data_IF_208433138061
#
_entry.id   IF_208433138061
#
_cell.length_a   1.000
_cell.length_b   1.000
_cell.length_c   1.000
_cell.angle_alpha   90.00
_cell.angle_beta   90.00
_cell.angle_gamma   90.00
#
_symmetry.space_group_name_H-M   'P 1'
#
loop_
_entity.id
_entity.type
_entity.pdbx_description
1 polymer ?
#
# COMPACT_ATOMS: atom_id res chain seq x y z
N UNK A 1 4.44 4.37 -68.91
CA UNK A 1 4.35 5.24 -68.15
C UNK A 1 3.53 4.21 -67.41
N UNK A 2 3.93 3.16 -66.62
CA UNK A 2 3.18 2.17 -65.63
C UNK A 2 3.56 1.93 -64.30
N UNK A 3 4.93 1.88 -64.02
CA UNK A 3 5.42 1.46 -62.96
C UNK A 3 5.47 2.18 -61.55
N UNK A 4 4.74 3.09 -61.99
CA UNK A 4 5.22 4.54 -61.02
C UNK A 4 4.10 3.94 -59.66
N UNK A 5 2.51 3.43 -60.29
CA UNK A 5 1.29 3.82 -59.50
C UNK A 5 1.59 2.14 -58.30
N UNK A 6 2.11 1.11 -58.84
CA UNK A 6 2.20 -0.09 -58.16
C UNK A 6 3.19 0.17 -57.21
N UNK A 7 4.00 0.70 -57.10
CA UNK A 7 4.53 1.51 -55.92
C UNK A 7 4.09 1.52 -54.62
N UNK A 8 3.32 3.09 -55.10
CA UNK A 8 2.91 3.71 -54.02
C UNK A 8 1.49 2.83 -53.52
N UNK A 9 1.11 1.94 -54.15
CA UNK A 9 -0.08 1.03 -53.47
C UNK A 9 0.55 -0.14 -52.57
N UNK A 10 1.64 -0.44 -53.38
CA UNK A 10 1.92 -1.38 -52.09
C UNK A 10 3.17 -0.55 -50.54
N UNK A 11 3.43 0.02 -50.88
CA UNK A 11 3.54 1.29 -49.61
C UNK A 11 2.78 2.14 -48.88
N UNK A 12 1.56 2.25 -49.54
CA UNK A 12 0.62 2.19 -48.69
C UNK A 12 -0.09 1.53 -47.97
N UNK A 13 -0.13 -0.14 -48.79
CA UNK A 13 -0.77 -0.71 -48.00
C UNK A 13 -0.05 -1.65 -46.45
N UNK A 14 1.46 -1.48 -46.70
CA UNK A 14 2.76 -2.04 -45.54
C UNK A 14 2.22 -0.71 -44.34
N UNK A 15 1.99 0.30 -45.20
CA UNK A 15 2.30 1.50 -43.42
C UNK A 15 0.08 1.06 -42.75
N UNK A 16 -0.29 0.50 -43.16
CA UNK A 16 -1.83 0.67 -43.17
C UNK A 16 -1.70 -0.94 -42.27
N UNK A 17 -1.22 -2.20 -42.88
CA UNK A 17 -1.24 -3.16 -41.88
C UNK A 17 -0.23 -2.82 -40.80
N UNK A 18 1.08 -2.18 -40.78
CA UNK A 18 2.13 -2.13 -39.53
C UNK A 18 1.27 -0.94 -38.60
N UNK A 19 -0.14 -0.09 -39.17
CA UNK A 19 -0.39 0.71 -37.95
C UNK A 19 -1.62 0.04 -37.24
N UNK A 20 -2.09 -0.83 -37.86
CA UNK A 20 -3.43 -1.81 -37.43
C UNK A 20 -2.74 -2.53 -36.92
N UNK A 21 -1.39 -3.21 -36.66
CA UNK A 21 -0.65 -4.67 -35.78
C UNK A 21 -0.21 -3.73 -34.56
N UNK A 22 0.41 -2.46 -34.67
CA UNK A 22 0.49 -1.46 -33.63
C UNK A 22 -0.44 -1.43 -32.72
N UNK A 23 -1.69 -0.55 -33.28
CA UNK A 23 -2.75 -0.46 -32.54
C UNK A 23 -3.21 -2.05 -31.66
N UNK A 24 -3.20 -2.91 -32.60
CA UNK A 24 -3.73 -4.20 -31.78
C UNK A 24 -2.88 -4.54 -30.98
N UNK A 25 -1.47 -4.35 -30.94
CA UNK A 25 -0.16 -4.19 -30.02
C UNK A 25 -0.98 -3.86 -28.52
N UNK A 26 -0.96 -2.01 -28.92
CA UNK A 26 -1.52 -1.37 -27.63
C UNK A 26 -2.51 -1.87 -27.24
N UNK A 27 -3.49 -2.13 -27.80
CA UNK A 27 -4.97 -2.35 -27.12
C UNK A 27 -4.78 -3.39 -26.64
N UNK A 28 -4.01 -5.04 -26.62
CA UNK A 28 -3.75 -6.03 -25.90
C UNK A 28 -2.70 -5.24 -24.63
N UNK A 29 -1.94 -4.43 -24.83
CA UNK A 29 -1.43 -4.25 -23.78
C UNK A 29 -1.82 -3.43 -22.83
N UNK A 30 -2.64 -2.61 -23.00
CA UNK A 30 -3.81 -1.62 -22.63
C UNK A 30 -4.65 -2.85 -21.71
N UNK A 31 -5.32 -3.82 -22.37
CA UNK A 31 -6.37 -5.21 -21.79
C UNK A 31 -4.84 -5.63 -20.30
N UNK A 32 -4.34 -6.38 -20.93
CA UNK A 32 -3.56 -7.05 -19.78
C UNK A 32 -3.24 -6.53 -18.48
N UNK A 33 -2.67 -4.94 -18.42
CA UNK A 33 -2.44 -4.34 -17.56
C UNK A 33 -3.56 -3.96 -16.93
N UNK A 34 -4.57 -3.48 -17.78
CA UNK A 34 -5.95 -3.64 -16.83
C UNK A 34 -6.29 -4.71 -16.22
N UNK A 35 -6.13 -6.03 -16.58
CA UNK A 35 -6.37 -7.49 -16.03
C UNK A 35 -5.18 -7.18 -14.95
N UNK A 36 -4.31 -6.98 -15.32
CA UNK A 36 -3.31 -7.37 -14.01
C UNK A 36 -3.72 -6.45 -12.51
N UNK A 37 -4.01 -5.08 -13.29
CA UNK A 37 -4.11 -4.49 -11.56
C UNK A 37 -5.52 -4.43 -11.17
N UNK A 38 -6.74 -4.85 -12.21
CA UNK A 38 -7.62 -5.15 -11.04
C UNK A 38 -7.81 -7.25 -10.25
N UNK A 39 -6.53 -7.08 -11.04
CA UNK A 39 -6.46 -8.66 -9.85
C UNK A 39 -5.87 -8.97 -8.67
N UNK A 40 -4.61 -7.72 -8.66
CA UNK A 40 -4.31 -7.54 -7.86
C UNK A 40 -5.06 -6.59 -6.97
N UNK A 41 -5.56 -5.40 -7.27
CA UNK A 41 -6.63 -4.45 -6.45
C UNK A 41 -7.71 -5.62 -5.63
N UNK A 42 -8.00 -6.53 -6.62
CA UNK A 42 -8.81 -7.67 -6.22
C UNK A 42 -8.45 -9.09 -4.77
N UNK A 43 -6.88 -8.80 -5.17
CA UNK A 43 -6.16 -9.60 -3.63
C UNK A 43 -5.81 -8.79 -2.73
N UNK A 44 -5.75 -7.53 -2.37
CA UNK A 44 -5.60 -6.65 -1.84
C UNK A 44 -6.36 -6.64 -0.37
N UNK A 45 -6.98 -6.37 -0.31
CA UNK A 45 -8.21 -6.69 0.91
C UNK A 45 -7.87 -8.03 1.46
N UNK A 46 -8.24 -8.54 1.11
CA UNK A 46 -8.07 -10.38 1.79
C UNK A 46 -6.88 -10.35 2.14
N UNK A 47 -4.98 -10.19 1.45
CA UNK A 47 -3.73 -9.80 1.80
C UNK A 47 -4.10 -8.64 3.50
N UNK A 48 -4.71 -8.16 3.34
CA UNK A 48 -4.63 -7.16 4.62
C UNK A 48 -5.47 -7.70 5.60
N UNK A 49 -6.57 -8.32 5.41
CA UNK A 49 -7.77 -9.30 6.52
C UNK A 49 -6.41 -10.17 6.73
N UNK A 50 -6.01 -11.01 6.20
CA UNK A 50 -5.14 -11.84 6.80
C UNK A 50 -3.72 -11.77 7.44
N UNK A 51 -3.35 -10.98 7.09
CA UNK A 51 -2.46 -10.03 8.21
C UNK A 51 -2.84 -9.59 9.18
N UNK A 52 -3.99 -8.59 9.45
CA UNK A 52 -4.61 -8.49 10.08
C UNK A 52 -4.94 -9.82 11.85
N UNK A 53 -5.67 -10.42 10.79
CA UNK A 53 -5.95 -11.81 11.81
C UNK A 53 -5.10 -12.35 12.73
N UNK A 54 -4.07 -12.35 11.89
CA UNK A 54 -2.79 -13.01 12.41
C UNK A 54 -2.24 -12.29 13.60
N UNK A 55 -1.96 -10.64 13.04
CA UNK A 55 -1.46 -10.18 14.39
C UNK A 55 -2.19 -9.85 15.57
N UNK A 56 -3.56 -9.95 15.30
CA UNK A 56 -4.58 -10.17 16.29
C UNK A 56 -4.32 -11.28 17.25
N UNK A 57 -3.93 -12.36 16.31
CA UNK A 57 -4.20 -13.85 16.84
C UNK A 57 -2.07 -13.57 18.20
N UNK A 58 -1.37 -12.54 17.35
CA UNK A 58 -0.44 -13.12 17.73
C UNK A 58 -0.31 -11.74 19.55
N UNK A 59 -1.22 -11.10 18.73
CA UNK A 59 -0.91 -9.72 20.26
C UNK A 59 -2.08 -10.38 21.68
N UNK A 60 -3.20 -11.48 21.34
CA UNK A 60 -3.62 -12.01 22.15
C UNK A 60 -2.67 -13.08 23.02
N UNK A 61 -2.00 -14.14 21.96
CA UNK A 61 -1.24 -15.35 22.79
C UNK A 61 -0.02 -14.28 23.53
N UNK A 62 0.45 -12.82 23.16
CA UNK A 62 1.29 -12.25 23.80
C UNK A 62 0.42 -11.49 25.46
N UNK A 63 -1.04 -11.54 25.04
CA UNK A 63 -1.50 -10.82 26.54
C UNK A 63 -1.78 -12.42 27.18
N UNK A 64 -2.07 -13.26 27.10
CA UNK A 64 -2.53 -14.58 27.43
C UNK A 64 -1.06 -14.67 28.54
N UNK A 65 -0.04 -14.81 27.77
CA UNK A 65 1.22 -15.07 28.12
C UNK A 65 1.55 -14.19 29.64
N UNK A 66 1.45 -12.46 28.94
CA UNK A 66 1.70 -11.66 30.61
C UNK A 66 0.75 -11.94 31.55
N UNK A 67 -0.78 -12.08 31.38
CA UNK A 67 -1.27 -12.39 32.12
C UNK A 67 -1.10 -13.67 33.27
N UNK A 68 -0.81 -14.65 32.89
CA UNK A 68 -0.15 -15.47 33.47
C UNK A 68 0.88 -15.71 33.89
N UNK A 69 2.23 -14.22 33.46
CA UNK A 69 3.38 -14.12 34.29
C UNK A 69 2.51 -12.92 35.22
N UNK A 70 1.81 -11.90 35.31
CA UNK A 70 1.10 -11.51 36.79
C UNK A 70 0.85 -12.45 37.15
N UNK A 71 -0.01 -13.35 37.26
CA UNK A 71 -0.75 -14.37 38.17
C UNK A 71 0.23 -15.42 39.23
N UNK A 72 1.31 -15.36 38.62
CA UNK A 72 2.63 -15.82 38.67
C UNK A 72 3.77 -14.86 39.82
N UNK A 73 3.59 -13.88 39.68
CA UNK A 73 4.15 -12.76 40.36
C UNK A 73 3.82 -12.36 41.86
N UNK A 74 2.25 -12.01 41.72
CA UNK A 74 1.42 -11.98 42.43
C UNK A 74 1.21 -13.23 43.59
N UNK A 75 1.40 -14.25 43.31
CA UNK A 75 1.45 -15.59 44.76
C UNK A 75 3.05 -15.75 45.00
N UNK A 76 3.76 -14.99 44.03
CA UNK A 76 5.10 -14.50 44.38
C UNK A 76 5.10 -13.66 45.63
N UNK A 77 4.50 -12.85 45.23
CA UNK A 77 5.12 -11.42 46.57
C UNK A 77 3.80 -11.54 47.61
N UNK A 78 2.86 -12.51 47.50
CA UNK A 78 2.22 -12.98 48.82
C UNK A 78 2.89 -13.94 49.87
N UNK A 79 3.65 -14.59 48.80
CA UNK A 79 4.76 -15.73 49.58
C UNK A 79 5.82 -15.21 50.51
N UNK A 80 6.28 -14.31 49.27
CA UNK A 80 7.23 -13.55 50.16
C UNK A 80 7.23 -12.14 51.57
N UNK A 81 5.58 -11.83 51.91
CA UNK A 81 5.56 -10.98 52.62
C UNK A 81 6.00 -9.86 51.72
N UNK A 82 5.88 -9.29 51.04
CA UNK A 82 5.99 -7.96 50.33
C UNK A 82 5.25 -6.90 51.45
N UNK A 83 5.79 -5.80 51.44
CA UNK A 83 5.16 -4.72 51.90
C UNK A 83 4.06 -4.31 51.09
N UNK A 84 2.51 -4.36 51.24
CA UNK A 84 1.90 -3.40 50.76
C UNK A 84 1.95 -2.10 49.72
N UNK A 85 2.78 -1.07 50.68
CA UNK A 85 2.88 0.01 49.87
C UNK A 85 4.09 -0.28 49.27
N UNK A 86 4.82 -1.04 48.78
CA UNK A 86 5.67 -1.59 47.81
C UNK A 86 4.98 -1.81 46.33
N UNK A 87 4.09 -2.82 47.19
CA UNK A 87 3.24 -3.30 45.68
C UNK A 87 1.99 -1.88 45.05
N UNK A 88 1.52 -1.02 46.09
CA UNK A 88 1.06 0.28 45.54
C UNK A 88 1.48 0.75 44.62
N UNK A 89 2.83 1.46 45.02
CA UNK A 89 3.88 1.98 44.20
C UNK A 89 3.97 1.40 43.19
N UNK A 90 4.35 0.57 42.70
CA UNK A 90 4.90 -0.45 41.70
C UNK A 90 3.53 -0.68 40.81
N UNK A 91 2.29 -0.78 41.47
CA UNK A 91 0.91 -0.71 40.47
C UNK A 91 0.50 0.60 40.16
N UNK A 92 0.97 1.87 40.60
CA UNK A 92 0.58 3.16 40.06
C UNK A 92 2.21 3.26 38.84
N UNK A 93 2.98 3.45 39.56
CA UNK A 93 3.84 3.60 37.82
C UNK A 93 3.97 2.51 36.61
N UNK A 94 3.42 1.18 37.16
CA UNK A 94 3.12 0.28 35.72
C UNK A 94 1.91 0.80 34.79
N UNK A 95 0.95 1.76 35.64
CA UNK A 95 -0.20 2.32 35.30
C UNK A 95 0.13 3.21 34.45
N UNK A 96 0.90 4.18 35.05
CA UNK A 96 1.32 5.84 34.36
C UNK A 96 2.38 4.82 32.91
N UNK A 97 3.14 3.99 33.59
CA UNK A 97 4.09 3.74 32.25
C UNK A 97 3.22 3.20 31.13
N UNK A 98 2.17 2.33 31.51
CA UNK A 98 1.08 1.68 30.43
C UNK A 98 0.80 3.26 29.75
N UNK A 99 0.02 4.06 30.61
CA UNK A 99 -0.75 5.62 30.09
C UNK A 99 0.49 5.61 29.21
N UNK A 100 1.86 5.93 29.62
CA UNK A 100 2.15 6.48 28.43
C UNK A 100 2.83 5.83 27.13
N UNK A 101 2.35 4.50 27.54
CA UNK A 101 2.80 3.99 26.10
C UNK A 101 1.85 3.68 25.06
N UNK A 102 0.57 4.51 25.95
CA UNK A 102 -0.73 4.00 25.02
C UNK A 102 -0.90 5.13 23.98
N UNK A 103 -0.62 6.81 24.70
CA UNK A 103 -0.13 7.75 24.01
C UNK A 103 0.69 7.77 22.91
N UNK A 104 1.78 7.08 23.33
CA UNK A 104 3.11 7.01 22.31
C UNK A 104 2.15 6.24 21.00
N UNK A 105 1.40 4.88 20.94
CA UNK A 105 1.18 4.47 20.38
C UNK A 105 0.03 5.17 19.24
N UNK A 106 -1.03 6.16 20.16
CA UNK A 106 -1.67 7.17 19.07
C UNK A 106 -1.57 8.10 18.63
N UNK A 107 0.10 8.46 18.95
CA UNK A 107 0.45 9.53 18.30
C UNK A 107 1.92 8.82 16.73
N UNK A 108 1.80 7.67 17.16
CA UNK A 108 2.70 6.66 16.16
C UNK A 108 1.39 6.74 15.21
N UNK A 109 0.48 6.20 15.86
CA UNK A 109 -0.71 6.05 14.40
C UNK A 109 -1.66 7.22 13.73
N UNK A 110 -1.19 8.69 14.37
CA UNK A 110 -1.62 9.83 13.62
C UNK A 110 -0.41 10.40 13.07
N UNK A 111 0.75 9.88 13.16
CA UNK A 111 1.65 10.25 12.30
C UNK A 111 2.15 9.28 11.16
N UNK A 112 1.58 7.54 11.34
CA UNK A 112 1.50 7.22 10.30
C UNK A 112 0.17 7.47 9.08
N UNK A 113 -1.14 8.00 9.73
CA UNK A 113 -2.14 8.31 8.76
C UNK A 113 -1.35 9.16 8.00
N UNK A 114 -0.98 10.71 8.79
CA UNK A 114 -0.69 12.00 7.70
C UNK A 114 0.45 11.34 6.66
N UNK A 115 1.60 10.56 7.40
CA UNK A 115 2.58 9.86 6.43
C UNK A 115 1.70 9.54 4.97
N UNK A 116 1.10 8.52 5.51
CA UNK A 116 -0.03 8.15 4.37
C UNK A 116 -0.63 8.75 3.36
N UNK A 117 -1.33 9.69 4.24
CA UNK A 117 -2.05 10.99 3.42
C UNK A 117 -1.69 12.11 2.69
N UNK A 118 -0.18 12.30 2.99
CA UNK A 118 0.61 13.03 2.04
C UNK A 118 1.53 12.11 0.98
N UNK A 119 1.21 10.61 0.97
CA UNK A 119 2.21 10.08 -0.27
C UNK A 119 0.91 10.03 -1.06
N UNK A 120 0.02 9.66 -0.77
CA UNK A 120 -1.33 9.62 -1.56
C UNK A 120 -1.82 10.46 -1.88
N UNK A 121 -1.34 12.06 -1.57
CA UNK A 121 -1.37 13.12 -2.36
C UNK A 121 -0.33 13.76 -3.13
N UNK A 122 0.80 13.28 -2.83
CA UNK A 122 2.20 13.04 -4.04
C UNK A 122 1.80 12.27 -5.32
N UNK A 123 1.02 10.61 -4.96
CA UNK A 123 0.77 10.05 -5.70
C UNK A 123 0.09 11.01 -6.95
N UNK A 124 -1.13 11.53 -6.93
CA UNK A 124 -2.43 11.73 -7.37
C UNK A 124 -1.61 13.03 -8.10
N UNK A 125 -0.75 13.93 -7.55
CA UNK A 125 0.40 14.99 -7.89
C UNK A 125 0.69 14.56 -9.31
N UNK A 126 1.60 13.38 -9.14
CA UNK A 126 2.04 12.95 -10.09
C UNK A 126 1.68 12.48 -11.33
N UNK A 127 0.47 11.71 -11.04
CA UNK A 127 -0.35 11.31 -12.08
C UNK A 127 -0.65 12.39 -12.79
N UNK A 128 -0.71 13.44 -12.36
CA UNK A 128 -1.96 14.35 -13.10
C UNK A 128 -0.37 15.37 -13.47
N UNK A 129 0.95 15.41 -13.02
CA UNK A 129 1.80 15.54 -13.95
C UNK A 129 2.05 14.71 -15.22
N UNK A 130 2.26 13.39 -14.90
CA UNK A 130 2.20 12.63 -15.95
C UNK A 130 1.26 12.97 -17.10
N UNK A 131 0.19 13.05 -16.82
CA UNK A 131 -1.31 12.87 -18.03
C UNK A 131 -0.92 14.10 -18.76
N UNK A 132 -0.31 15.75 -17.93
CA UNK A 132 -0.48 16.96 -18.69
C UNK A 132 0.70 16.45 -19.58
N UNK A 133 1.75 16.08 -19.17
CA UNK A 133 2.89 16.05 -20.12
C UNK A 133 3.30 14.83 -21.15
N UNK A 134 2.04 13.93 -21.07
CA UNK A 134 1.75 13.16 -22.12
C UNK A 134 0.83 13.79 -23.10
N UNK A 135 0.12 14.78 -22.57
CA UNK A 135 -1.13 15.42 -23.47
C UNK A 135 -0.33 16.67 -24.09
N UNK A 136 0.65 16.74 -23.47
CA UNK A 136 1.73 18.29 -24.26
C UNK A 136 2.41 17.40 -25.53
N UNK A 137 3.27 16.22 -24.96
CA UNK A 137 4.00 15.60 -26.00
C UNK A 137 3.42 14.90 -27.33
N UNK A 138 1.89 14.84 -27.16
CA UNK A 138 1.24 14.18 -27.74
C UNK A 138 0.53 15.45 -29.56
N UNK A 139 0.23 16.80 -28.32
CA UNK A 139 0.45 17.71 -28.97
C UNK A 139 1.71 18.50 -30.15
N UNK A 140 2.45 18.38 -29.08
CA UNK A 140 3.57 18.50 -29.82
C UNK A 140 4.38 17.66 -31.50
N UNK A 141 4.14 16.21 -31.19
CA UNK A 141 3.82 14.97 -32.46
C UNK A 141 2.87 15.70 -33.65
N UNK A 142 1.77 15.93 -33.10
CA UNK A 142 0.89 16.42 -34.04
C UNK A 142 1.46 17.38 -34.86
N UNK A 143 2.11 18.58 -34.52
CA UNK A 143 2.49 19.50 -35.47
C UNK A 143 3.56 18.94 -35.98
N UNK A 144 4.39 17.90 -36.35
CA UNK A 144 5.53 17.47 -36.94
C UNK A 144 4.53 16.45 -38.30
N UNK A 145 3.23 16.56 -38.48
CA UNK A 145 2.99 15.62 -39.50
C UNK A 145 2.03 16.79 -40.38
#
# INVERSE_FOLDING_TARGET
MSTSNVTKKKVVENKKSKEIELDSISQTLKNNTHEFTKKLESQLPLKVQQFSELYTAYLHSVNNTFDSCITCEKELFEKLGVDKGIIKAFGEYTEAHTDMMLQQMDYYAQFRKYSTDTQLSAMKSWDNFMLTMMDYNFKIFKQFK
#
